data_IF_075821993438
#
_entry.id   IF_075821993438
#
_cell.length_a   1.000
_cell.length_b   1.000
_cell.length_c   1.000
_cell.angle_alpha   90.00
_cell.angle_beta   90.00
_cell.angle_gamma   90.00
#
_symmetry.space_group_name_H-M   'P 1'
#
loop_
_entity.id
_entity.type
_entity.pdbx_description
1 polymer ?
#
# COMPACT_ATOMS: atom_id res chain seq x y z
N UNK A 1 -8.34 -28.79 -16.28
CA UNK A 1 -9.04 -28.10 -16.04
C UNK A 1 -8.93 -27.67 -14.55
N UNK A 2 -8.80 -26.42 -14.13
CA UNK A 2 -8.88 -25.67 -12.85
C UNK A 2 -9.93 -26.38 -12.30
N UNK A 3 -10.57 -26.87 -11.14
CA UNK A 3 -11.47 -27.18 -9.85
C UNK A 3 -11.45 -25.69 -9.01
N UNK A 4 -12.16 -25.87 -8.44
CA UNK A 4 -12.59 -24.85 -7.39
C UNK A 4 -11.28 -25.81 -6.38
N UNK A 5 -11.41 -26.87 -6.42
CA UNK A 5 -10.51 -27.63 -5.42
C UNK A 5 -9.02 -27.33 -5.86
N UNK A 6 -8.83 -26.99 -6.65
CA UNK A 6 -7.02 -26.85 -7.10
C UNK A 6 -6.65 -25.61 -6.88
N UNK A 7 -7.49 -24.37 -6.74
CA UNK A 7 -7.35 -23.28 -6.83
C UNK A 7 -7.27 -22.94 -5.47
N UNK A 8 -8.18 -23.68 -4.51
CA UNK A 8 -8.21 -23.67 -3.05
C UNK A 8 -6.65 -24.59 -2.83
N UNK A 9 -6.30 -25.62 -2.81
CA UNK A 9 -5.22 -26.17 -3.11
C UNK A 9 -3.86 -24.58 -3.45
N UNK A 10 -3.72 -24.18 -4.58
CA UNK A 10 -3.17 -23.54 -4.54
C UNK A 10 -2.75 -22.09 -3.85
N UNK A 11 -4.06 -21.83 -2.65
CA UNK A 11 -4.05 -20.77 -1.99
C UNK A 11 -3.77 -20.76 -0.78
N UNK A 12 -4.12 -22.34 -0.57
CA UNK A 12 -3.22 -23.29 0.68
C UNK A 12 -2.27 -23.02 0.64
N UNK A 13 -0.99 -23.39 -0.27
CA UNK A 13 0.27 -23.25 -0.66
C UNK A 13 0.80 -21.84 -0.44
N UNK A 14 0.42 -20.86 -1.02
CA UNK A 14 0.47 -19.56 -0.81
C UNK A 14 0.64 -18.98 0.52
N UNK A 15 -0.70 -19.29 1.50
CA UNK A 15 -1.21 -19.02 2.93
C UNK A 15 0.37 -19.92 3.78
N UNK A 16 1.04 -20.85 3.25
CA UNK A 16 1.95 -21.91 4.04
C UNK A 16 3.56 -21.16 4.15
N UNK A 17 4.06 -21.64 4.97
CA UNK A 17 5.44 -21.12 5.22
C UNK A 17 6.52 -21.68 3.97
N UNK A 18 5.69 -22.71 2.70
CA UNK A 18 6.59 -22.95 2.14
C UNK A 18 7.12 -21.88 1.11
N UNK A 19 6.98 -20.54 1.22
CA UNK A 19 7.65 -19.72 0.62
C UNK A 19 8.18 -18.64 1.37
N UNK A 20 8.48 -19.51 2.77
CA UNK A 20 9.08 -18.30 3.79
C UNK A 20 10.60 -17.44 3.16
N UNK A 21 11.00 -17.82 2.18
CA UNK A 21 12.16 -17.02 1.40
C UNK A 21 11.62 -16.03 1.07
N UNK A 22 10.54 -16.07 0.50
CA UNK A 22 9.89 -15.07 -0.17
C UNK A 22 9.32 -13.73 1.18
N UNK A 23 8.79 -14.38 1.98
CA UNK A 23 8.38 -13.23 3.28
C UNK A 23 9.42 -12.68 3.75
N UNK A 24 10.55 -12.81 3.32
CA UNK A 24 11.65 -12.00 3.80
C UNK A 24 11.78 -11.27 3.19
N UNK A 25 12.02 -11.14 1.77
CA UNK A 25 12.37 -10.28 1.27
C UNK A 25 11.04 -9.42 0.74
N UNK A 26 9.56 -9.88 1.51
CA UNK A 26 8.75 -8.84 1.33
C UNK A 26 8.30 -7.74 3.00
N UNK A 27 8.95 -8.00 3.76
CA UNK A 27 9.59 -7.53 4.52
C UNK A 27 9.55 -6.16 5.28
N UNK A 28 10.52 -5.73 3.52
CA UNK A 28 10.99 -4.32 3.28
C UNK A 28 9.84 -3.44 2.59
N UNK A 29 8.55 -3.74 2.54
CA UNK A 29 7.37 -2.53 1.64
C UNK A 29 6.99 -1.70 2.92
N UNK A 30 8.05 -1.18 3.73
CA UNK A 30 7.24 -0.05 4.67
C UNK A 30 6.00 0.82 3.92
N UNK A 31 6.19 1.29 3.05
CA UNK A 31 4.90 2.26 2.36
C UNK A 31 4.20 1.59 2.16
N UNK A 32 4.37 0.23 1.95
CA UNK A 32 2.50 -0.41 2.09
C UNK A 32 2.07 -0.82 3.30
N UNK A 33 3.25 -1.40 4.14
CA UNK A 33 2.73 -1.72 5.87
C UNK A 33 2.30 -0.70 6.47
N UNK A 34 2.63 0.99 5.86
CA UNK A 34 1.90 2.02 6.56
C UNK A 34 0.57 2.21 6.22
N UNK A 35 0.03 1.17 5.03
CA UNK A 35 -1.21 1.49 4.48
C UNK A 35 -2.46 0.81 5.62
N UNK A 36 -1.56 -0.02 6.56
CA UNK A 36 -2.36 -1.13 7.25
C UNK A 36 -3.23 -0.45 8.69
N UNK A 37 -2.76 0.90 8.57
CA UNK A 37 -3.24 1.65 9.98
C UNK A 37 -4.45 2.00 9.31
N UNK A 38 -5.97 1.98 9.80
CA UNK A 38 -6.88 2.64 9.73
C UNK A 38 -6.87 4.25 9.73
N UNK A 39 -7.43 4.53 8.27
CA UNK A 39 -7.73 6.17 8.09
C UNK A 39 -8.16 6.87 9.11
N UNK A 40 -7.81 7.91 9.61
CA UNK A 40 -8.34 8.98 11.02
C UNK A 40 -9.54 9.69 10.23
N UNK A 41 -9.67 10.07 9.17
CA UNK A 41 -10.35 11.11 8.41
C UNK A 41 -11.49 10.01 7.72
N UNK A 42 -12.16 8.85 7.92
CA UNK A 42 -13.52 8.28 6.95
C UNK A 42 -13.21 6.67 7.86
N UNK A 43 -14.48 6.72 8.15
CA UNK A 43 -15.12 5.74 8.76
C UNK A 43 -15.07 4.32 8.21
N UNK A 44 -14.44 3.37 8.41
CA UNK A 44 -14.69 1.84 8.29
C UNK A 44 -15.79 1.58 7.42
N UNK A 45 -16.54 1.81 7.60
CA UNK A 45 -18.10 1.57 7.23
C UNK A 45 -18.12 2.10 5.71
N UNK A 46 -17.67 3.83 5.51
CA UNK A 46 -17.21 4.10 4.12
C UNK A 46 -16.28 3.36 2.99
N UNK A 47 -15.18 2.80 4.32
CA UNK A 47 -14.34 1.96 2.93
C UNK A 47 -14.86 0.66 2.70
N UNK A 48 -16.00 0.09 3.51
CA UNK A 48 -16.22 -1.25 3.32
C UNK A 48 -16.85 -1.01 2.24
N UNK A 49 -17.74 0.44 2.09
CA UNK A 49 -18.93 0.48 1.08
C UNK A 49 -18.19 0.96 -0.15
N UNK A 50 -17.29 1.53 -0.45
CA UNK A 50 -16.14 1.90 -1.26
C UNK A 50 -15.65 0.29 -1.97
N UNK A 51 -15.27 -0.42 -1.18
CA UNK A 51 -14.72 -1.67 -2.08
C UNK A 51 -15.64 -2.70 -2.31
N UNK A 52 -17.29 -2.35 -1.87
CA UNK A 52 -18.38 -3.19 -2.09
C UNK A 52 -18.99 -2.73 -3.39
N UNK A 53 -19.08 -1.31 -3.60
CA UNK A 53 -19.59 -0.73 -4.66
C UNK A 53 -20.13 -1.19 -6.02
N UNK A 54 -21.30 -1.48 -6.86
CA UNK A 54 -21.53 -2.45 -7.47
C UNK A 54 -20.90 -1.59 -9.03
N UNK A 55 -20.25 -0.64 -8.90
CA UNK A 55 -19.31 -0.08 -9.72
C UNK A 55 -18.36 0.91 -9.05
N UNK A 56 -17.25 1.08 -9.71
CA UNK A 56 -15.83 2.45 -9.20
C UNK A 56 -16.73 3.13 -8.85
N UNK A 57 -16.57 3.34 -7.35
CA UNK A 57 -16.86 5.23 -6.53
C UNK A 57 -16.13 5.81 -7.14
N UNK A 58 -16.40 6.94 -7.25
CA UNK A 58 -16.04 8.08 -8.57
C UNK A 58 -15.51 9.07 -7.37
N UNK A 59 -16.18 9.61 -6.03
CA UNK A 59 -16.35 10.52 -5.19
C UNK A 59 -16.30 9.78 -3.96
N UNK A 60 -15.79 10.53 -2.71
CA UNK A 60 -15.75 10.18 -1.26
C UNK A 60 -16.40 11.83 -0.83
N UNK A 61 -17.32 11.04 0.37
CA UNK A 61 -17.57 12.90 0.79
C UNK A 61 -16.81 12.65 2.47
N UNK A 62 -16.40 13.66 3.45
CA UNK A 62 -15.68 13.13 4.40
C UNK A 62 -16.01 15.31 5.02
N UNK A 63 -15.74 14.80 6.80
CA UNK A 63 -16.34 16.45 7.40
C UNK A 63 -14.77 17.10 7.22
N UNK A 64 -14.22 18.35 6.48
CA UNK A 64 -12.79 18.41 6.53
C UNK A 64 -13.01 18.85 7.99
N UNK A 65 -12.31 19.65 8.67
CA UNK A 65 -11.73 20.03 9.71
C UNK A 65 -11.84 21.84 9.88
N UNK A 66 -13.25 21.97 10.95
CA UNK A 66 -13.55 23.99 10.77
C UNK A 66 -12.90 23.82 11.69
N UNK A 67 -11.96 25.74 11.30
CA UNK A 67 -11.31 26.43 11.96
C UNK A 67 -12.50 27.08 12.37
N UNK A 68 -12.23 27.35 13.76
CA UNK A 68 -13.06 28.53 14.41
C UNK A 68 -11.86 29.78 15.09
N UNK A 69 -12.65 30.82 14.84
CA UNK A 69 -11.55 31.97 15.38
C UNK A 69 -11.97 32.81 16.40
N UNK A 70 -11.58 32.34 17.42
CA UNK A 70 -12.20 33.04 18.95
C UNK A 70 -11.00 34.27 18.93
N UNK A 71 -12.02 35.61 19.96
CA UNK A 71 -11.78 36.24 20.49
C UNK A 71 -12.46 36.74 21.79
N UNK A 72 -11.67 37.26 22.74
CA UNK A 72 -12.44 37.87 23.83
C UNK A 72 -13.93 38.64 23.54
N UNK A 73 -14.46 38.09 24.00
CA UNK A 73 -16.06 38.80 23.95
C UNK A 73 -16.75 38.56 24.72
N UNK A 74 -18.32 39.31 24.83
CA UNK A 74 -19.41 39.22 25.51
C UNK A 74 -20.04 37.90 24.81
N UNK A 75 -20.73 36.55 25.67
CA UNK A 75 -21.97 36.12 25.02
C UNK A 75 -23.36 37.02 24.17
N UNK A 76 -23.64 37.25 23.10
CA UNK A 76 -25.01 37.47 22.18
C UNK A 76 -25.67 36.57 22.40
N UNK A 77 -27.15 37.16 22.45
CA UNK A 77 -28.28 36.41 22.42
C UNK A 77 -28.43 35.78 20.48
N UNK A 78 -27.69 36.70 19.73
CA UNK A 78 -27.42 36.60 18.68
C UNK A 78 -26.31 36.22 18.10
N UNK A 79 -26.26 35.32 17.21
CA UNK A 79 -25.01 35.22 16.70
C UNK A 79 -24.87 34.22 15.04
N UNK A 80 -23.96 34.73 14.99
CA UNK A 80 -23.83 34.09 13.15
C UNK A 80 -23.42 32.69 13.15
N UNK A 81 -24.09 31.25 12.39
CA UNK A 81 -23.40 30.52 12.20
C UNK A 81 -23.06 30.17 11.34
N UNK A 82 -21.84 29.04 11.26
CA UNK A 82 -21.08 28.85 9.86
C UNK A 82 -22.01 27.69 10.09
N UNK A 83 -22.42 27.12 8.68
CA UNK A 83 -22.71 25.87 7.93
C UNK A 83 -21.41 24.90 7.86
N UNK A 84 -21.96 23.59 8.53
CA UNK A 84 -21.17 22.46 8.27
C UNK A 84 -21.34 21.91 7.05
N UNK A 85 -20.68 21.91 6.03
CA UNK A 85 -21.01 21.36 4.82
C UNK A 85 -19.77 20.35 4.77
N UNK A 86 -20.52 19.30 4.05
CA UNK A 86 -19.64 17.99 3.91
C UNK A 86 -18.74 18.22 2.85
N UNK A 87 -17.15 17.63 2.30
CA UNK A 87 -16.35 18.03 1.27
C UNK A 87 -16.17 16.77 0.53
N UNK A 88 -16.18 16.86 -0.76
CA UNK A 88 -16.47 15.74 -1.45
C UNK A 88 -15.03 15.38 -2.00
N UNK A 89 -13.76 14.35 -2.27
CA UNK A 89 -12.90 14.42 -2.65
C UNK A 89 -13.14 13.53 -3.42
N UNK A 90 -12.73 13.64 -5.24
CA UNK A 90 -12.25 12.69 -6.52
C UNK A 90 -11.35 11.31 -6.50
N UNK A 91 -11.95 10.29 -6.35
CA UNK A 91 -11.03 9.07 -6.36
C UNK A 91 -10.62 8.73 -7.59
N UNK A 92 -8.89 8.96 -7.91
CA UNK A 92 -8.43 8.45 -8.78
C UNK A 92 -8.30 6.75 -8.82
N UNK A 93 -8.34 5.92 -9.76
CA UNK A 93 -8.11 4.71 -9.97
C UNK A 93 -7.41 4.51 -10.40
N UNK A 94 -6.10 3.50 -10.06
CA UNK A 94 -5.29 3.08 -10.67
C UNK A 94 -5.55 1.25 -11.34
N UNK A 95 -5.27 0.92 -11.89
CA UNK A 95 -5.77 -0.61 -12.46
C UNK A 95 -3.89 -1.29 -12.63
N UNK A 96 -3.62 -2.18 -12.24
CA UNK A 96 -2.64 -2.58 -11.89
C UNK A 96 -2.88 -4.41 -13.00
N UNK A 97 -2.26 -4.56 -13.72
CA UNK A 97 -2.45 -5.25 -14.41
C UNK A 97 -0.55 -5.95 -15.16
N UNK A 98 -0.47 -7.17 -15.02
CA UNK A 98 0.30 -7.40 -15.26
C UNK A 98 0.91 -7.43 -17.00
N UNK A 99 1.84 -6.87 -18.08
CA UNK A 99 1.81 -6.68 -19.15
C UNK A 99 0.85 -8.30 -20.23
N UNK A 100 1.79 -9.40 -19.25
CA UNK A 100 1.47 -10.50 -20.27
C UNK A 100 0.93 -11.52 -19.18
N UNK A 101 -0.33 -12.03 -19.02
CA UNK A 101 -0.86 -13.38 -17.98
C UNK A 101 0.22 -14.10 -17.78
N UNK A 102 -0.20 -14.92 -16.86
CA UNK A 102 1.04 -16.55 -17.32
C UNK A 102 0.13 -17.68 -17.77
N UNK A 103 0.31 -18.64 -18.13
CA UNK A 103 0.02 -19.67 -18.65
C UNK A 103 0.80 -21.16 -17.94
N UNK A 104 -0.40 -21.73 -18.39
CA UNK A 104 -0.22 -23.36 -17.57
C UNK A 104 -0.45 -24.37 -18.62
N UNK A 105 0.45 -25.23 -18.87
CA UNK A 105 0.13 -26.34 -20.08
C UNK A 105 -0.39 -27.41 -19.59
N UNK A 106 -1.64 -28.22 -19.47
CA UNK A 106 -2.17 -29.36 -19.03
C UNK A 106 -1.33 -31.01 -18.95
N UNK A 107 -0.80 -30.55 -20.46
CA UNK A 107 0.40 -31.88 -20.44
C UNK A 107 1.13 -32.56 -19.63
N UNK A 108 1.78 -30.55 -19.13
CA UNK A 108 3.25 -31.22 -18.45
C UNK A 108 3.21 -31.65 -17.26
N UNK A 109 1.67 -31.62 -16.42
CA UNK A 109 1.44 -32.33 -15.04
C UNK A 109 0.97 -33.67 -15.22
N UNK A 110 0.71 -34.73 -16.53
CA UNK A 110 0.50 -35.90 -16.23
C UNK A 110 -0.38 -36.18 -14.92
N UNK A 111 -1.30 -35.36 -14.88
CA UNK A 111 -2.54 -35.96 -14.29
C UNK A 111 -2.07 -35.45 -12.24
N UNK A 112 -0.70 -34.75 -12.51
CA UNK A 112 -0.24 -34.28 -11.13
C UNK A 112 -0.93 -33.28 -10.45
N UNK A 113 -1.93 -33.26 -9.79
CA UNK A 113 -2.71 -32.45 -9.15
C UNK A 113 -2.42 -31.73 -8.68
N UNK A 114 -1.05 -31.72 -7.53
CA UNK A 114 0.15 -31.19 -6.48
C UNK A 114 0.83 -30.69 -6.78
N UNK A 115 0.98 -31.27 -8.41
CA UNK A 115 2.40 -29.73 -8.94
C UNK A 115 1.80 -28.97 -9.89
N UNK A 116 1.04 -29.28 -9.75
CA UNK A 116 -0.42 -27.88 -10.86
C UNK A 116 -0.57 -27.03 -9.95
N UNK A 117 -0.70 -27.39 -8.94
CA UNK A 117 -1.20 -26.33 -7.75
C UNK A 117 0.23 -25.49 -6.70
N UNK A 118 1.39 -25.90 -7.24
CA UNK A 118 2.36 -25.70 -6.68
C UNK A 118 3.04 -24.52 -7.34
N UNK A 119 2.96 -24.67 -8.83
CA UNK A 119 3.09 -24.21 -10.09
C UNK A 119 2.06 -22.80 -10.50
N UNK A 120 0.82 -23.62 -9.67
CA UNK A 120 -0.20 -22.40 -9.92
C UNK A 120 0.46 -20.76 -8.71
N UNK A 121 0.56 -21.71 -7.62
CA UNK A 121 0.77 -20.94 -6.89
C UNK A 121 1.97 -20.48 -6.72
N UNK A 122 2.78 -20.36 -7.46
CA UNK A 122 4.06 -19.45 -7.48
C UNK A 122 4.10 -18.81 -8.66
N UNK A 123 3.47 -19.20 -9.97
CA UNK A 123 2.86 -18.03 -10.80
C UNK A 123 1.94 -16.89 -10.14
N UNK A 124 1.80 -16.79 -9.13
CA UNK A 124 0.30 -16.30 -8.23
C UNK A 124 1.40 -15.15 -7.49
N UNK A 125 2.10 -15.70 -6.47
CA UNK A 125 3.01 -15.08 -6.11
C UNK A 125 4.03 -14.12 -6.51
N UNK A 126 4.88 -14.94 -8.14
CA UNK A 126 5.63 -13.85 -8.74
C UNK A 126 4.64 -12.84 -9.15
N UNK A 127 3.39 -12.39 -9.53
CA UNK A 127 2.63 -11.66 -10.02
C UNK A 127 2.63 -10.58 -8.84
N UNK A 128 2.16 -11.25 -7.69
CA UNK A 128 1.88 -10.64 -6.18
C UNK A 128 2.97 -9.87 -5.78
N UNK A 129 4.10 -10.31 -6.21
CA UNK A 129 5.40 -9.25 -5.38
C UNK A 129 5.98 -8.22 -6.76
N UNK A 130 5.76 -8.14 -7.79
CA UNK A 130 5.64 -7.34 -8.76
C UNK A 130 4.65 -6.29 -8.91
N UNK A 131 3.71 -6.82 -7.95
CA UNK A 131 2.85 -5.32 -7.70
C UNK A 131 3.18 -5.06 -6.81
N UNK A 132 3.12 -5.52 -5.59
CA UNK A 132 4.20 -4.97 -4.46
C UNK A 132 5.22 -3.91 -4.38
N UNK A 133 6.04 -4.33 -5.45
CA UNK A 133 7.17 -3.75 -5.84
C UNK A 133 6.80 -2.34 -6.53
N UNK A 134 5.76 -2.48 -6.76
CA UNK A 134 5.40 -1.15 -7.62
C UNK A 134 4.48 -0.63 -6.99
N UNK A 135 3.62 -0.82 -6.28
CA UNK A 135 2.56 0.03 -4.84
C UNK A 135 3.56 0.38 -4.06
N UNK A 136 4.49 -0.36 -3.87
CA UNK A 136 5.56 0.36 -2.49
C UNK A 136 5.93 2.03 -3.29
N UNK A 137 6.51 1.81 -4.54
CA UNK A 137 7.21 2.77 -5.01
C UNK A 137 6.16 3.94 -5.40
N UNK A 138 4.71 3.29 -5.98
CA UNK A 138 4.02 4.44 -6.08
C UNK A 138 3.62 4.93 -5.24
N UNK A 139 3.40 4.43 -3.84
CA UNK A 139 3.15 4.77 -2.27
C UNK A 139 4.28 6.26 -2.20
N UNK A 140 5.51 6.26 -2.38
CA UNK A 140 6.42 6.62 -2.21
C UNK A 140 5.82 8.00 -3.04
N UNK A 141 5.82 7.45 -4.04
CA UNK A 141 5.40 8.57 -5.36
C UNK A 141 4.51 9.63 -4.84
N UNK A 142 3.51 9.35 -4.44
CA UNK A 142 2.07 9.94 -3.56
C UNK A 142 3.02 10.98 -2.24
N UNK A 143 3.56 10.30 -1.50
CA UNK A 143 3.91 11.10 -0.27
C UNK A 143 4.53 12.10 -0.96
N UNK A 144 5.79 11.70 -1.46
CA UNK A 144 6.32 12.61 -2.03
C UNK A 144 5.72 14.02 -3.24
N UNK A 145 5.23 13.61 -3.59
CA UNK A 145 3.60 14.77 -4.43
C UNK A 145 2.89 15.28 -3.93
N UNK A 146 2.21 14.91 -2.25
CA UNK A 146 1.70 15.24 -1.40
C UNK A 146 2.48 15.49 -0.35
N UNK A 147 3.48 16.11 0.04
CA UNK A 147 4.19 16.42 1.02
C UNK A 147 3.81 17.86 1.42
N UNK A 148 3.98 18.21 2.69
CA UNK A 148 4.05 19.90 3.03
C UNK A 148 4.49 21.03 2.37
N UNK A 149 4.51 22.08 2.63
CA UNK A 149 5.71 23.07 2.08
C UNK A 149 5.24 23.71 3.33
N UNK A 150 5.29 23.48 4.39
CA UNK A 150 5.28 24.53 5.86
C UNK A 150 6.36 24.58 6.11
N UNK A 151 6.70 25.37 6.90
CA UNK A 151 8.04 26.21 7.74
C UNK A 151 7.97 26.68 9.05
N UNK A 152 6.86 26.28 9.86
CA UNK A 152 6.98 26.15 10.96
C UNK A 152 8.01 25.85 11.89
N UNK A 153 9.17 25.25 11.33
CA UNK A 153 9.97 24.40 12.31
C UNK A 153 11.28 24.89 11.29
N UNK A 154 12.29 25.01 12.21
CA UNK A 154 13.96 26.10 12.11
C UNK A 154 14.28 24.98 11.51
N UNK A 155 14.11 23.38 11.08
CA UNK A 155 14.90 23.46 10.04
C UNK A 155 14.48 22.37 8.61
N UNK A 156 13.33 23.29 8.56
CA UNK A 156 12.46 22.80 7.23
C UNK A 156 13.57 24.29 6.37
N UNK A 157 13.16 23.31 5.09
CA UNK A 157 14.14 24.29 4.17
C UNK A 157 12.82 24.13 2.62
N UNK A 158 12.36 25.26 2.01
CA UNK A 158 11.93 25.20 1.12
C UNK A 158 11.85 25.04 0.02
N UNK A 159 13.11 25.07 -0.24
CA UNK A 159 13.96 23.70 -1.79
C UNK A 159 14.82 23.37 -1.16
N UNK A 160 14.52 21.45 -0.86
CA UNK A 160 13.66 20.46 -1.47
C UNK A 160 12.21 20.66 -0.63
N UNK A 161 11.62 21.66 -0.06
CA UNK A 161 10.20 21.36 0.72
C UNK A 161 10.75 20.14 1.27
N UNK A 162 11.41 20.14 2.69
CA UNK A 162 12.19 18.81 3.00
C UNK A 162 12.07 19.74 4.62
N UNK A 163 12.74 18.71 5.72
CA UNK A 163 12.75 19.06 7.08
C UNK A 163 14.33 18.47 6.80
N UNK A 164 15.55 19.46 6.61
CA UNK A 164 16.89 19.19 6.53
C UNK A 164 17.84 19.01 8.11
N UNK A 165 18.16 17.87 8.17
CA UNK A 165 19.11 17.72 9.41
C UNK A 165 20.43 17.77 9.20
N UNK A 166 20.78 18.68 9.73
CA UNK A 166 22.44 18.68 9.41
C UNK A 166 23.38 17.40 10.17
N UNK A 167 24.24 17.19 9.14
CA UNK A 167 25.15 15.98 9.83
C UNK A 167 25.49 15.47 10.92
N UNK A 168 25.37 17.05 12.13
CA UNK A 168 25.38 16.82 12.95
C UNK A 168 25.04 16.50 14.21
N UNK A 169 23.88 16.75 13.80
CA UNK A 169 22.67 15.94 14.13
C UNK A 169 21.80 15.05 14.19
N UNK A 170 22.26 14.02 12.64
CA UNK A 170 22.04 13.10 12.45
C UNK A 170 21.77 11.73 13.58
N UNK A 171 22.21 12.03 14.59
CA UNK A 171 22.42 10.70 15.63
C UNK A 171 20.74 11.20 16.44
N UNK A 172 20.36 12.53 16.61
CA UNK A 172 19.24 12.73 17.16
C UNK A 172 17.76 12.96 16.20
N UNK A 173 17.87 12.33 14.69
CA UNK A 173 17.04 12.55 13.83
C UNK A 173 15.60 12.10 14.75
N UNK A 174 15.36 11.35 15.16
CA UNK A 174 14.15 10.97 15.48
C UNK A 174 13.28 11.77 16.28
N UNK A 175 14.27 12.47 17.41
CA UNK A 175 13.82 13.29 18.26
C UNK A 175 13.77 14.85 17.50
N UNK A 176 14.62 15.15 16.23
CA UNK A 176 13.82 16.06 15.40
C UNK A 176 12.89 15.89 15.13
N UNK A 177 11.98 14.92 13.99
CA UNK A 177 11.50 14.46 13.62
C UNK A 177 9.80 14.64 14.73
N UNK A 178 10.37 14.07 16.08
CA UNK A 178 9.42 14.24 16.96
C UNK A 178 8.67 15.71 17.43
N UNK A 179 9.79 16.67 17.08
CA UNK A 179 9.62 17.81 17.34
C UNK A 179 9.33 18.53 16.74
N UNK A 180 9.29 18.45 15.38
CA UNK A 180 8.93 18.83 13.78
C UNK A 180 6.99 18.41 13.88
N UNK A 181 6.77 17.30 13.87
CA UNK A 181 5.70 16.82 14.33
C UNK A 181 4.49 17.63 15.81
N UNK A 182 5.38 17.59 16.98
CA UNK A 182 4.50 18.61 17.76
C UNK A 182 4.68 20.22 17.72
N UNK A 183 5.70 20.69 17.33
CA UNK A 183 5.55 22.05 16.47
C UNK A 183 4.40 22.53 15.57
N UNK A 184 3.93 21.39 14.42
CA UNK A 184 3.12 21.41 13.69
C UNK A 184 1.52 20.92 14.44
N UNK A 185 1.04 20.95 15.86
CA UNK A 185 0.13 20.85 16.54
C UNK A 185 -0.15 18.82 16.12
N UNK A 186 0.83 18.26 15.85
CA UNK A 186 0.59 16.44 15.68
C UNK A 186 0.73 15.96 17.43
N UNK A 187 0.15 14.80 17.23
CA UNK A 187 1.05 13.64 18.49
C UNK A 187 1.79 13.79 18.46
N UNK A 188 2.71 13.64 19.28
CA UNK A 188 4.01 12.79 19.41
C UNK A 188 3.78 11.76 19.38
N UNK A 189 3.05 10.57 19.77
CA UNK A 189 2.90 9.77 19.86
C UNK A 189 2.19 8.51 18.67
N UNK A 190 1.65 8.91 17.94
CA UNK A 190 0.91 8.39 16.92
C UNK A 190 1.51 8.67 15.67
N UNK A 191 2.71 8.29 15.56
CA UNK A 191 3.49 9.00 14.15
C UNK A 191 3.92 7.64 13.77
N UNK A 192 4.02 7.32 12.26
CA UNK A 192 5.13 6.41 11.29
C UNK A 192 5.95 7.47 10.68
N UNK A 193 7.27 6.57 10.53
CA UNK A 193 8.36 7.07 10.27
C UNK A 193 8.83 6.01 8.72
N UNK A 194 8.55 5.82 7.75
CA UNK A 194 9.32 5.30 6.81
C UNK A 194 10.24 6.25 6.16
N UNK A 195 11.52 5.42 6.66
CA UNK A 195 12.65 5.11 6.36
C UNK A 195 13.90 4.17 5.31
N UNK A 196 14.87 4.74 4.71
CA UNK A 196 15.11 4.17 3.53
C UNK A 196 16.39 3.68 4.70
N UNK A 197 16.98 2.74 3.86
CA UNK A 197 18.05 1.39 4.17
C UNK A 197 18.78 2.00 5.22
N UNK A 198 19.58 3.32 4.60
CA UNK A 198 20.50 4.18 5.60
C UNK A 198 20.29 4.50 6.90
N UNK A 199 19.02 5.08 6.91
CA UNK A 199 18.72 5.52 8.38
C UNK A 199 18.48 3.87 8.67
N UNK A 200 17.94 2.69 8.55
CA UNK A 200 17.62 2.10 9.62
C UNK A 200 19.25 1.10 9.90
N UNK A 201 19.91 1.51 9.20
CA UNK A 201 21.68 1.21 9.19
C UNK A 201 21.96 2.11 10.58
N UNK A 202 21.72 3.72 10.68
CA UNK A 202 22.48 4.09 11.09
C UNK A 202 21.59 4.19 12.80
N UNK A 203 20.46 3.71 13.04
CA UNK A 203 19.96 3.35 13.96
C UNK A 203 19.54 2.19 14.44
N UNK A 204 20.30 1.13 14.06
CA UNK A 204 21.40 0.05 13.99
C UNK A 204 22.02 0.11 14.85
N UNK A 205 23.21 0.74 14.38
CA UNK A 205 24.44 1.56 14.85
C UNK A 205 24.29 2.14 16.24
N UNK A 206 23.46 3.03 15.93
CA UNK A 206 22.96 3.88 17.82
C UNK A 206 22.36 3.08 18.45
N UNK A 207 21.44 1.97 18.00
CA UNK A 207 21.23 1.02 19.45
C UNK A 207 22.18 0.23 19.73
N UNK A 208 23.35 -0.23 18.59
CA UNK A 208 24.17 -1.20 19.13
C UNK A 208 25.12 0.15 20.04
N UNK A 209 25.55 0.77 20.08
CA UNK A 209 26.00 2.03 20.89
C UNK A 209 25.68 1.87 22.47
N UNK A 210 24.04 2.04 22.17
CA UNK A 210 23.42 1.92 23.60
C UNK A 210 23.07 0.89 24.39
N UNK A 211 23.14 -0.18 23.80
CA UNK A 211 22.80 -1.40 23.70
C UNK A 211 23.09 -2.68 25.53
N UNK A 212 23.82 -1.56 26.31
CA UNK A 212 23.83 -2.10 27.85
C UNK A 212 22.81 -2.20 28.49
N UNK A 213 21.49 -1.98 27.77
CA UNK A 213 20.10 -1.71 28.53
C UNK A 213 18.83 -2.37 27.59
N UNK A 214 18.76 -3.30 27.37
CA UNK A 214 17.27 -3.69 26.84
C UNK A 214 15.98 -2.90 26.93
N UNK A 215 16.36 -2.32 27.69
CA UNK A 215 15.04 -1.30 28.41
C UNK A 215 14.82 0.14 27.25
N UNK A 216 16.34 0.34 27.30
CA UNK A 216 16.36 1.82 25.94
C UNK A 216 15.66 1.87 24.92
N UNK A 217 15.82 0.29 24.57
CA UNK A 217 15.52 -0.42 23.09
C UNK A 217 14.19 0.50 22.56
N UNK A 218 12.68 0.22 23.20
CA UNK A 218 11.69 1.52 23.39
C UNK A 218 11.92 3.02 23.05
N UNK A 219 12.48 3.51 23.72
CA UNK A 219 13.02 4.50 23.95
C UNK A 219 13.48 5.29 22.70
N UNK A 220 14.63 4.72 21.93
CA UNK A 220 15.40 4.81 20.80
C UNK A 220 14.53 5.61 19.76
N UNK A 221 13.47 4.90 19.49
CA UNK A 221 12.16 4.95 18.42
C UNK A 221 11.44 6.36 18.84
N UNK A 222 11.13 6.71 19.94
CA UNK A 222 10.92 8.26 20.13
C UNK A 222 9.45 8.12 19.90
N UNK A 223 8.85 6.87 20.25
CA UNK A 223 7.67 6.47 19.92
C UNK A 223 7.02 6.54 18.21
N UNK A 224 7.59 6.48 17.41
CA UNK A 224 7.17 6.63 16.11
C UNK A 224 7.93 4.78 15.58
N UNK A 225 6.68 4.75 14.90
CA UNK A 225 6.71 3.54 14.12
C UNK A 225 7.55 3.66 13.21
N UNK A 226 8.78 2.82 12.99
CA UNK A 226 9.96 2.97 11.52
C UNK A 226 9.85 1.80 10.85
N UNK A 227 9.13 2.37 9.93
CA UNK A 227 8.87 1.20 8.53
C UNK A 227 10.45 0.94 7.78
N UNK A 228 10.49 -0.20 7.05
CA UNK A 228 11.52 0.44 6.44
C UNK A 228 11.06 0.24 4.78
N UNK A 229 11.43 1.33 3.36
CA UNK A 229 11.46 0.34 2.52
C UNK A 229 12.50 0.66 1.84
N UNK A 230 12.75 -0.47 0.77
CA UNK A 230 14.17 -0.27 0.03
C UNK A 230 14.18 0.79 -1.21
N UNK A 231 12.86 0.67 -1.27
CA UNK A 231 12.19 2.03 -2.86
C UNK A 231 13.04 3.26 -2.37
N UNK A 232 13.02 3.58 -1.32
CA UNK A 232 12.88 4.94 -1.17
C UNK A 232 14.55 4.98 -0.92
N UNK A 233 14.91 5.94 -2.28
CA UNK A 233 16.05 6.32 -2.72
C UNK A 233 16.54 7.80 -2.06
N UNK A 234 17.53 8.09 -1.70
CA UNK A 234 18.43 9.38 -1.14
C UNK A 234 18.30 9.89 -1.84
N UNK A 235 17.93 11.24 -2.00
CA UNK A 235 17.73 12.91 -2.55
C UNK A 235 19.39 13.06 -2.67
N UNK A 236 20.12 13.74 -4.25
CA UNK A 236 20.98 14.06 -4.55
C UNK A 236 21.54 14.90 -3.13
N UNK A 237 22.72 15.11 -2.44
CA UNK A 237 23.26 15.52 -1.46
C UNK A 237 22.61 15.26 -0.51
N UNK A 238 22.19 14.46 -0.13
CA UNK A 238 21.05 13.71 1.05
C UNK A 238 21.51 11.91 1.32
N UNK A 239 22.39 11.69 2.21
CA UNK A 239 22.37 10.32 2.60
C UNK A 239 20.79 9.22 3.33
N UNK A 240 20.47 9.99 3.93
CA UNK A 240 19.11 9.89 4.71
C UNK A 240 17.88 10.47 4.21
N UNK A 241 16.77 9.38 3.82
CA UNK A 241 15.56 10.19 3.48
C UNK A 241 14.46 9.34 4.19
N UNK A 242 13.42 10.35 4.18
CA UNK A 242 12.36 9.53 5.06
C UNK A 242 11.15 9.95 4.90
N UNK A 243 9.89 9.76 5.20
CA UNK A 243 8.38 10.71 5.56
C UNK A 243 8.36 10.29 6.58
N UNK A 244 7.61 11.28 7.88
CA UNK A 244 7.37 11.37 8.40
C UNK A 244 5.44 11.62 8.67
N UNK A 245 4.82 11.42 9.06
CA UNK A 245 3.26 11.41 8.89
C UNK A 245 2.22 10.78 10.32
N UNK A 246 1.50 11.26 10.53
CA UNK A 246 0.26 10.79 11.54
C UNK A 246 -0.22 9.72 10.76
N UNK A 247 -0.36 8.40 11.92
CA UNK A 247 -1.05 7.27 11.69
C UNK A 247 -2.73 7.31 10.97
N UNK A 248 -2.53 6.86 9.98
CA UNK A 248 -4.10 7.38 8.99
C UNK A 248 -4.21 8.04 8.05
N UNK A 249 -2.82 8.76 8.21
CA UNK A 249 -3.29 9.98 7.78
C UNK A 249 -3.23 10.42 6.03
N UNK A 250 -3.28 8.93 5.57
CA UNK A 250 -3.40 8.67 4.00
C UNK A 250 -4.29 7.08 4.08
N UNK A 251 -5.11 6.76 2.85
CA UNK A 251 -6.00 5.81 2.78
C UNK A 251 -5.89 5.10 1.60
N UNK A 252 -5.75 4.06 1.30
CA UNK A 252 -5.65 3.35 0.39
C UNK A 252 -6.84 1.84 0.56
N UNK A 253 -7.50 2.66 -0.77
CA UNK A 253 -9.14 1.40 -1.31
C UNK A 253 -8.75 0.84 -2.14
N UNK A 254 -9.15 -0.34 -2.13
CA UNK A 254 -9.17 -1.33 -2.77
C UNK A 254 -10.39 -1.08 -3.95
N UNK A 255 -10.53 -1.64 -4.78
CA UNK A 255 -11.99 -2.19 -5.40
C UNK A 255 -11.94 -3.83 -6.87
N UNK A 256 -12.99 -4.58 -6.28
CA UNK A 256 -12.10 -6.00 -6.50
C UNK A 256 -13.26 -5.86 -7.65
N UNK A 257 -12.86 -6.24 -9.18
CA UNK A 257 -13.53 -6.67 -10.17
C UNK A 257 -14.43 -7.60 -9.70
N UNK A 258 -13.76 -9.13 -9.85
CA UNK A 258 -14.21 -10.12 -9.77
C UNK A 258 -15.30 -10.08 -8.46
N UNK A 259 -15.21 -9.68 -7.54
CA UNK A 259 -16.42 -9.92 -6.84
C UNK A 259 -18.00 -9.40 -7.85
N UNK A 260 -17.97 -8.56 -8.15
CA UNK A 260 -19.33 -8.09 -9.05
C UNK A 260 -19.28 -8.83 -10.13
N UNK A 261 -18.63 -9.90 -10.71
CA UNK A 261 -18.63 -10.80 -11.79
C UNK A 261 -18.95 -12.09 -11.08
N UNK A 262 -18.55 -12.54 -9.65
CA UNK A 262 -18.97 -13.33 -9.36
C UNK A 262 -20.47 -13.39 -8.39
N UNK A 263 -20.41 -11.86 -8.25
CA UNK A 263 -22.34 -11.47 -7.68
C UNK A 263 -23.33 -12.05 -8.66
N UNK A 264 -23.21 -12.47 -9.85
CA UNK A 264 -24.35 -12.77 -10.54
C UNK A 264 -24.20 -13.94 -10.99
N UNK A 265 -24.21 -15.10 -9.71
CA UNK A 265 -24.96 -16.06 -9.45
C UNK A 265 -23.61 -17.24 -10.39
N UNK A 266 -23.01 -17.07 -10.84
CA UNK A 266 -22.41 -17.72 -11.93
C UNK A 266 -21.43 -18.33 -11.64
N UNK A 267 -20.51 -18.48 -10.45
CA UNK A 267 -19.17 -18.68 -10.54
C UNK A 267 -18.86 -20.01 -10.33
N UNK A 268 -19.73 -21.32 -9.86
CA UNK A 268 -20.00 -22.36 -10.33
C UNK A 268 -20.42 -22.74 -11.85
N UNK A 269 -20.87 -22.03 -12.54
CA UNK A 269 -21.35 -22.32 -13.95
C UNK A 269 -20.31 -21.66 -14.91
N UNK A 270 -19.20 -20.96 -14.66
CA UNK A 270 -18.30 -20.32 -15.45
C UNK A 270 -17.26 -21.69 -15.83
N UNK A 271 -17.42 -22.55 -15.12
CA UNK A 271 -16.04 -23.41 -15.09
C UNK A 271 -16.63 -24.33 -16.55
N UNK A 272 -15.94 -23.30 -17.39
CA UNK A 272 -16.27 -24.24 -18.70
C UNK A 272 -14.97 -23.48 -19.44
N UNK A 273 -14.87 -21.96 -19.70
CA UNK A 273 -13.59 -21.95 -20.93
C UNK A 273 -12.74 -20.43 -19.88
N UNK A 274 -13.96 -19.69 -19.75
CA UNK A 274 -13.59 -17.91 -19.14
C UNK A 274 -14.50 -18.16 -17.62
N UNK A 275 -13.65 -17.65 -16.35
CA UNK A 275 -13.96 -17.16 -15.38
C UNK A 275 -13.53 -16.01 -14.61
N UNK A 276 -14.55 -15.56 -13.90
CA UNK A 276 -13.50 -14.47 -12.67
C UNK A 276 -13.71 -15.03 -11.14
N UNK A 277 -12.54 -15.04 -10.26
CA UNK A 277 -12.62 -15.41 -9.16
C UNK A 277 -12.03 -14.10 -8.10
N UNK A 278 -12.01 -14.06 -6.83
CA UNK A 278 -11.77 -13.33 -6.22
C UNK A 278 -10.67 -14.42 -5.34
N UNK A 279 -9.59 -13.99 -5.28
CA UNK A 279 -8.12 -14.13 -4.12
C UNK A 279 -7.62 -13.48 -2.91
N UNK A 280 -7.62 -13.72 -2.03
CA UNK A 280 -7.10 -12.92 -0.66
C UNK A 280 -5.54 -12.63 -1.03
N UNK A 281 -4.96 -11.38 -0.86
CA UNK A 281 -3.71 -11.68 -0.58
C UNK A 281 -2.90 -11.82 0.63
N UNK A 282 -1.74 -13.00 0.37
CA UNK A 282 -1.55 -13.63 1.40
C UNK A 282 -0.78 -13.03 1.84
N UNK A 283 0.23 -11.83 2.47
CA UNK A 283 0.83 -10.44 2.93
C UNK A 283 -0.04 -9.94 3.35
N UNK A 284 -0.70 -9.16 2.46
CA UNK A 284 -1.48 -7.66 3.14
C UNK A 284 -3.09 -8.14 2.32
N UNK A 285 -3.60 -9.40 3.10
CA UNK A 285 -4.75 -9.76 3.11
C UNK A 285 -6.05 -9.09 3.25
N UNK A 286 -6.10 -8.27 4.59
CA UNK A 286 -6.54 -6.58 4.81
C UNK A 286 -6.50 -5.42 4.29
N UNK A 287 -5.64 -5.34 3.46
CA UNK A 287 -5.38 -4.23 2.18
C UNK A 287 -6.33 -4.77 0.97
N UNK A 288 -5.78 -6.02 0.27
CA UNK A 288 -6.07 -6.33 -1.17
C UNK A 288 -7.04 -7.81 -0.99
N UNK A 289 -8.00 -7.67 -1.98
CA UNK A 289 -8.20 -8.68 -2.80
C UNK A 289 -8.11 -8.35 -4.06
N UNK A 290 -7.60 -9.50 -4.67
CA UNK A 290 -6.88 -9.72 -5.93
C UNK A 290 -8.23 -10.09 -7.28
N UNK A 291 -8.17 -10.30 -8.29
CA UNK A 291 -9.43 -10.43 -9.43
C UNK A 291 -7.95 -11.29 -10.23
N UNK A 292 -8.90 -12.84 -10.24
CA UNK A 292 -8.23 -13.35 -11.05
C UNK A 292 -9.18 -13.51 -11.80
N UNK A 293 -8.65 -13.45 -13.33
CA UNK A 293 -9.40 -14.05 -14.21
C UNK A 293 -8.53 -14.81 -14.90
N UNK A 294 -9.36 -16.51 -14.89
CA UNK A 294 -9.16 -17.80 -15.78
C UNK A 294 -10.07 -17.94 -17.33
N UNK A 295 -8.86 -18.19 -18.55
CA UNK A 295 -9.12 -18.70 -19.69
C UNK A 295 -8.83 -19.81 -20.01
N UNK A 296 -9.59 -20.63 -19.88
CA UNK A 296 -8.94 -22.30 -21.17
C UNK A 296 -9.23 -22.23 -22.31
N UNK A 297 -8.64 -22.06 -22.95
CA UNK A 297 -8.18 -22.89 -24.50
C UNK A 297 -7.92 -23.93 -25.03
N UNK A 298 -8.61 -25.07 -25.75
CA UNK A 298 -7.70 -25.73 -26.61
C UNK A 298 -6.58 -24.57 -27.52
N UNK A 299 -5.29 -24.72 -27.59
CA UNK A 299 -4.63 -23.66 -28.01
C UNK A 299 -4.19 -23.32 -28.86
N UNK A 300 -3.59 -22.67 -29.40
CA UNK A 300 -3.79 -21.60 -30.16
C UNK A 300 -2.86 -21.72 -30.98
N UNK A 301 -1.68 -20.44 -30.06
CA UNK A 301 -0.43 -20.44 -30.55
C UNK A 301 0.73 -21.35 -30.45
N UNK A 302 0.18 -22.30 -30.32
CA UNK A 302 1.32 -23.37 -30.07
C UNK A 302 1.42 -24.08 -31.69
N UNK A 303 0.23 -24.27 -32.18
CA UNK A 303 -0.05 -24.27 -33.46
C UNK A 303 0.45 -23.94 -34.75
N UNK A 304 1.27 -22.34 -34.23
CA UNK A 304 1.79 -21.90 -35.52
C UNK A 304 3.05 -22.55 -36.36
N UNK A 305 3.75 -23.35 -35.19
CA UNK A 305 5.04 -24.25 -35.99
C UNK A 305 4.36 -25.82 -35.91
N UNK A 306 2.72 -25.71 -36.17
CA UNK A 306 2.04 -27.33 -36.67
C UNK A 306 2.91 -27.85 -37.14
N UNK A 307 3.58 -29.51 -36.85
CA UNK A 307 3.78 -30.50 -37.08
C UNK A 307 2.47 -31.25 -37.17
N UNK A 308 2.51 -32.12 -38.54
CA UNK A 308 1.34 -33.27 -38.21
C UNK A 308 1.44 -33.81 -37.40
N UNK A 309 2.11 -34.36 -36.63
CA UNK A 309 2.31 -35.16 -35.35
C UNK A 309 1.96 -34.35 -34.08
N UNK A 310 1.78 -33.09 -34.07
CA UNK A 310 2.06 -32.52 -32.45
C UNK A 310 0.50 -32.76 -32.34
N UNK A 311 0.09 -33.05 -31.01
CA UNK A 311 -0.89 -33.31 -30.21
C UNK A 311 -1.52 -31.78 -29.83
N UNK A 312 -2.73 -31.26 -29.93
CA UNK A 312 -3.25 -30.04 -29.63
C UNK A 312 -2.81 -30.15 -27.91
N UNK A 313 -2.23 -29.26 -27.14
CA UNK A 313 -2.31 -29.14 -26.09
C UNK A 313 -3.31 -27.99 -25.22
N UNK A 314 -4.19 -28.80 -24.32
CA UNK A 314 -4.75 -27.84 -23.38
C UNK A 314 -4.19 -26.95 -22.59
N UNK A 315 -4.22 -25.70 -22.94
CA UNK A 315 -3.92 -24.30 -22.42
C UNK A 315 -4.78 -23.68 -21.17
N UNK A 316 -4.19 -23.12 -20.26
CA UNK A 316 -4.92 -22.49 -19.21
C UNK A 316 -3.84 -21.22 -19.04
N UNK A 317 -5.14 -20.12 -19.32
CA UNK A 317 -4.35 -18.70 -19.00
C UNK A 317 -4.69 -18.15 -17.94
N UNK A 318 -4.15 -17.06 -17.22
CA UNK A 318 -4.08 -16.49 -15.79
C UNK A 318 -3.94 -15.06 -16.00
N UNK A 319 -4.47 -14.29 -15.64
CA UNK A 319 -4.53 -12.94 -15.27
C UNK A 319 -5.08 -12.17 -13.94
N UNK A 320 -3.97 -11.29 -13.29
CA UNK A 320 -4.55 -10.80 -11.78
C UNK A 320 -4.76 -9.94 -12.57
N UNK A 321 -5.75 -8.44 -11.61
CA UNK A 321 -5.42 -7.30 -11.42
C UNK A 321 -5.45 -6.95 -10.16
N UNK A 322 -5.39 -5.81 -9.71
CA UNK A 322 -5.72 -4.66 -8.92
C UNK A 322 -6.39 -3.71 -9.23
N UNK A 323 -7.27 -2.64 -8.88
CA UNK A 323 -8.00 -1.93 -8.58
C UNK A 323 -8.33 -1.09 -7.34
N UNK A 324 -6.68 0.27 -7.32
CA UNK A 324 -6.83 0.69 -6.10
C UNK A 324 -6.72 2.28 -6.21
N UNK A 325 -6.58 3.13 -5.30
CA UNK A 325 -6.84 4.01 -5.55
C UNK A 325 -6.62 4.78 -3.52
N UNK A 326 -5.19 5.73 -3.92
CA UNK A 326 -4.66 6.73 -2.57
C UNK A 326 -5.13 7.88 -2.80
N UNK A 327 -5.85 8.41 -1.90
CA UNK A 327 -5.87 9.55 -0.95
C UNK A 327 -5.94 9.75 0.11
N UNK A 328 -6.08 11.00 0.42
CA UNK A 328 -5.63 12.22 1.49
C UNK A 328 -6.50 12.87 2.12
N UNK A 329 -6.95 13.57 2.74
CA UNK A 329 -7.82 14.55 3.36
C UNK A 329 -7.37 16.01 2.45
N UNK A 330 -7.75 16.75 2.65
CA UNK A 330 -7.70 18.34 2.15
C UNK A 330 -7.81 19.01 3.79
N UNK A 331 -6.72 19.52 4.21
CA UNK A 331 -6.45 20.21 4.92
C UNK A 331 -6.24 21.54 4.70
N UNK A 332 -6.61 22.77 5.68
CA UNK A 332 -6.61 24.30 5.56
C UNK A 332 -5.43 24.39 6.33
N UNK A 333 -4.84 25.84 5.24
CA UNK A 333 -4.74 25.87 4.28
C UNK A 333 -4.51 25.23 3.40
N UNK A 334 -4.99 25.24 1.74
CA UNK A 334 -4.37 23.71 0.88
C UNK A 334 -3.20 23.56 0.86
N UNK A 335 -2.24 24.32 1.14
CA UNK A 335 -1.10 23.81 1.01
C UNK A 335 0.06 22.99 1.81
N UNK A 336 -0.97 22.65 3.39
CA UNK A 336 -0.90 22.11 4.14
C UNK A 336 -1.17 20.50 4.26
N UNK A 337 0.04 20.20 4.52
CA UNK A 337 -0.63 18.53 4.27
C UNK A 337 0.04 17.43 5.76
N UNK A 338 -0.24 17.15 6.26
CA UNK A 338 -0.11 15.96 7.06
C UNK A 338 1.36 14.80 6.84
N UNK A 339 1.94 15.10 6.09
CA UNK A 339 3.24 14.70 5.40
C UNK A 339 4.44 15.22 5.01
N UNK A 340 5.23 14.92 5.95
CA UNK A 340 6.38 15.82 6.19
C UNK A 340 7.89 14.75 5.23
N UNK A 341 8.61 15.31 4.52
CA UNK A 341 10.07 14.60 3.85
C UNK A 341 10.83 15.16 5.07
N UNK A 342 11.71 14.05 5.05
CA UNK A 342 13.19 15.02 6.03
C UNK A 342 14.10 13.50 5.50
N UNK A 343 15.09 14.95 5.51
CA UNK A 343 16.67 14.59 4.64
C UNK A 343 17.76 14.96 6.31
N UNK A 344 18.44 13.65 6.21
CA UNK A 344 19.50 13.86 6.80
C UNK A 344 21.17 14.63 6.20
N UNK A 345 21.65 15.26 6.09
CA UNK A 345 22.71 15.15 5.68
C UNK A 345 23.88 14.26 5.40
N UNK A 346 24.66 14.15 5.10
CA UNK A 346 25.38 12.91 5.16
C UNK A 346 27.33 13.58 6.06
#
# INVERSE_FOLDING_TARGET
MLTPTILTKAIAILSSKVFGDYDSRMSNYGAISSMNYEPNFINSSEITRLRTAPSRPVSIEYLPKQVYTGAPGTLACDFTAIDTTSTTATLVWENWVPANGFRLVKENYSNNTIKYAEDLAHQIMSVQRSFYEYLDARILTYYNTNRTQINAYSLFNAAPDAVEVPAIDRNTLLYKIKTMMETNDFSADDNVFIANTEIIELLTFLQAQGSSNATNFAYQFAGLDVLRSNRLLPTVGSKYTGFAFPKGSVALVEWNTARHKVQTGAAEYLIGRDYWTEIADPLFGNLFSWSLHYKASCQDGAFADYSPTAVPSYVEKFQLSVDFSLFKPTISPSTFSNIFKVEALS
#
